data_IF_865763771314
#
_entry.id   IF_865763771314
#
_cell.length_a   1.000
_cell.length_b   1.000
_cell.length_c   1.000
_cell.angle_alpha   90.00
_cell.angle_beta   90.00
_cell.angle_gamma   90.00
#
_symmetry.space_group_name_H-M   'P 1'
#
loop_
_entity.id
_entity.type
_entity.pdbx_description
1 polymer ?
#
# COMPACT_ATOMS: atom_id res chain seq x y z
N UNK A 1 2.34 -24.25 19.09
CA UNK A 1 1.72 -24.28 18.05
C UNK A 1 0.53 -24.98 18.04
N UNK A 2 -0.31 -25.66 18.89
CA UNK A 2 -1.96 -26.01 19.26
C UNK A 2 -3.15 -24.32 19.03
N UNK A 3 -2.40 -23.75 20.07
CA UNK A 3 -3.09 -22.43 19.90
C UNK A 3 -3.66 -21.63 18.53
N UNK A 4 -2.57 -21.39 17.91
CA UNK A 4 -2.18 -20.84 16.63
C UNK A 4 -3.26 -21.99 15.74
N UNK A 5 -3.01 -22.91 15.52
CA UNK A 5 -3.73 -24.13 14.46
C UNK A 5 -5.26 -23.66 14.61
N UNK A 6 -5.77 -23.51 16.25
CA UNK A 6 -7.03 -23.54 16.82
C UNK A 6 -7.59 -21.96 16.01
N UNK A 7 -7.01 -20.65 16.24
CA UNK A 7 -7.44 -19.92 15.61
C UNK A 7 -7.21 -20.03 14.15
N UNK A 8 -6.53 -20.02 13.40
CA UNK A 8 -6.61 -20.50 12.02
C UNK A 8 -7.89 -20.56 11.41
N UNK A 9 -8.33 -22.30 12.06
CA UNK A 9 -9.26 -22.76 12.04
C UNK A 9 -10.59 -22.04 12.35
N UNK A 10 -10.85 -21.43 13.11
CA UNK A 10 -11.75 -20.15 13.13
C UNK A 10 -12.12 -19.29 12.87
N UNK A 11 -11.05 -18.35 12.22
CA UNK A 11 -11.09 -17.58 11.09
C UNK A 11 -11.28 -18.16 9.80
N UNK A 12 -11.62 -19.57 9.40
CA UNK A 12 -11.51 -20.12 7.77
C UNK A 12 -13.01 -20.43 8.09
N UNK A 13 -12.93 -20.82 9.38
CA UNK A 13 -14.52 -21.40 9.17
C UNK A 13 -15.65 -20.35 9.48
N UNK A 14 -15.37 -18.83 10.01
CA UNK A 14 -15.92 -17.58 9.48
C UNK A 14 -15.99 -16.97 8.21
N UNK A 15 -15.11 -17.10 7.22
CA UNK A 15 -14.78 -16.88 6.43
C UNK A 15 -15.27 -17.89 5.43
N UNK A 16 -15.72 -18.68 5.30
CA UNK A 16 -16.05 -19.68 4.20
C UNK A 16 -17.75 -19.30 4.45
N UNK A 17 -18.40 -18.42 5.74
CA UNK A 17 -19.89 -18.31 5.48
C UNK A 17 -19.62 -16.46 5.45
N UNK A 18 -18.71 -15.90 4.68
CA UNK A 18 -19.10 -14.65 4.62
C UNK A 18 -18.95 -14.78 2.87
N UNK A 19 -19.54 -13.35 2.56
CA UNK A 19 -19.55 -13.07 1.08
C UNK A 19 -18.15 -12.41 0.47
N UNK A 20 -17.51 -11.99 1.43
CA UNK A 20 -16.17 -10.93 1.86
C UNK A 20 -15.43 -10.77 2.68
N UNK A 21 -14.10 -10.68 2.69
CA UNK A 21 -13.21 -11.11 3.82
C UNK A 21 -12.73 -9.73 4.44
N UNK A 22 -12.77 -8.81 5.58
CA UNK A 22 -11.96 -7.73 5.28
C UNK A 22 -11.41 -8.04 6.86
N UNK A 23 -9.79 -7.95 6.20
CA UNK A 23 -8.66 -8.22 7.11
C UNK A 23 -7.85 -6.90 7.55
N UNK A 24 -8.19 -6.81 9.04
CA UNK A 24 -7.33 -5.46 9.62
C UNK A 24 -5.50 -6.27 10.10
N UNK A 25 -4.62 -5.90 9.76
CA UNK A 25 -3.44 -6.45 9.62
C UNK A 25 -2.38 -5.33 9.78
N UNK A 26 -1.36 -5.69 9.79
CA UNK A 26 -0.47 -4.71 10.13
C UNK A 26 0.89 -4.12 11.35
N UNK A 27 1.17 -3.26 11.80
CA UNK A 27 1.84 -2.92 12.79
C UNK A 27 1.33 -2.71 14.04
N UNK A 28 1.84 -3.52 14.92
CA UNK A 28 1.04 -3.15 16.26
C UNK A 28 1.92 -2.04 16.94
N UNK A 29 1.17 -1.88 18.52
CA UNK A 29 1.66 -0.32 18.83
C UNK A 29 3.37 -0.46 18.95
N UNK A 30 3.53 -2.03 19.50
CA UNK A 30 4.59 -1.94 20.07
C UNK A 30 5.79 -2.15 18.50
N UNK A 31 5.59 -2.06 17.40
CA UNK A 31 6.65 -2.20 15.83
C UNK A 31 6.64 -0.89 15.27
N UNK A 32 6.33 0.52 15.95
CA UNK A 32 5.83 1.74 15.12
C UNK A 32 6.09 2.76 16.20
N UNK A 33 6.45 3.86 16.34
CA UNK A 33 6.53 4.69 16.86
C UNK A 33 7.88 5.37 17.24
N UNK A 34 7.87 6.33 18.29
CA UNK A 34 9.13 6.57 18.86
C UNK A 34 9.87 4.96 19.72
N UNK A 35 11.36 5.44 19.58
CA UNK A 35 12.36 4.09 19.39
C UNK A 35 12.32 2.65 18.85
N UNK A 36 10.83 2.71 18.20
CA UNK A 36 10.28 1.17 17.42
C UNK A 36 11.32 1.50 15.96
N UNK A 37 12.62 1.22 15.45
CA UNK A 37 13.26 1.06 14.28
C UNK A 37 12.99 -0.37 14.19
N UNK A 38 12.71 -1.04 12.74
CA UNK A 38 12.62 -2.42 12.18
C UNK A 38 14.08 -2.19 10.91
N UNK A 39 14.43 -3.49 11.08
CA UNK A 39 15.27 -4.18 9.64
C UNK A 39 14.54 -4.27 8.74
N UNK A 40 13.28 -5.31 9.26
CA UNK A 40 12.45 -5.81 7.89
C UNK A 40 11.07 -4.81 8.37
N UNK A 41 10.60 -4.26 7.53
CA UNK A 41 9.31 -3.55 7.29
C UNK A 41 8.53 -4.50 6.40
N UNK A 42 8.26 -5.11 6.04
CA UNK A 42 7.03 -6.26 6.12
C UNK A 42 6.27 -6.52 7.15
N UNK A 43 4.82 -6.46 6.59
CA UNK A 43 3.88 -7.76 6.82
C UNK A 43 4.68 -8.52 7.93
N UNK A 44 4.08 -8.50 9.15
CA UNK A 44 4.61 -9.84 10.15
C UNK A 44 3.78 -11.30 9.83
N UNK A 45 5.10 -12.26 9.73
CA UNK A 45 4.50 -13.35 8.96
C UNK A 45 3.19 -13.67 9.35
N UNK A 46 3.11 -14.02 10.53
CA UNK A 46 1.95 -15.19 10.64
C UNK A 46 0.65 -14.24 10.44
N UNK A 47 0.64 -12.21 10.02
CA UNK A 47 -0.73 -12.23 9.51
C UNK A 47 -0.70 -12.50 8.05
N UNK A 48 0.45 -12.74 7.24
CA UNK A 48 0.61 -12.92 5.80
C UNK A 48 -0.15 -14.23 5.88
N UNK A 49 0.72 -15.25 6.54
CA UNK A 49 0.27 -16.75 6.71
C UNK A 49 -1.68 -16.52 6.65
N UNK A 50 -1.99 -15.50 7.69
CA UNK A 50 -3.45 -15.70 7.61
C UNK A 50 -3.80 -15.40 6.31
N UNK A 51 -3.43 -14.16 6.07
CA UNK A 51 -3.95 -13.46 4.75
C UNK A 51 -3.76 -14.37 3.21
N UNK A 52 -2.50 -15.45 3.42
CA UNK A 52 -2.66 -16.45 2.24
C UNK A 52 -3.51 -17.77 2.32
N UNK A 53 -4.29 -17.81 3.86
CA UNK A 53 -5.06 -19.15 4.20
C UNK A 53 -6.44 -18.94 3.75
N UNK A 54 -6.62 -17.36 4.31
CA UNK A 54 -7.97 -16.91 3.44
C UNK A 54 -7.87 -16.42 1.99
N UNK A 55 -7.34 -16.16 1.04
CA UNK A 55 -7.05 -16.23 0.27
C UNK A 55 -7.44 -17.20 -0.59
N UNK A 56 -7.25 -18.57 0.04
CA UNK A 56 -7.58 -19.78 -0.28
C UNK A 56 -8.88 -20.34 -0.58
N UNK A 57 -9.91 -19.77 0.48
CA UNK A 57 -10.95 -19.73 0.54
C UNK A 57 -11.55 -18.78 -0.89
N UNK A 58 -11.01 -18.53 -1.98
CA UNK A 58 -12.02 -18.06 -3.11
C UNK A 58 -12.54 -17.33 -2.72
N UNK A 59 -12.24 -16.32 -1.44
CA UNK A 59 -13.97 -15.44 -1.66
C UNK A 59 -12.98 -14.10 -1.50
N UNK A 60 -13.39 -12.75 -2.06
CA UNK A 60 -12.65 -11.66 -2.06
C UNK A 60 -12.11 -11.21 -0.70
N UNK A 61 -10.90 -11.09 -0.91
CA UNK A 61 -10.00 -9.99 0.41
C UNK A 61 -9.96 -8.63 0.77
N UNK A 62 -10.37 -8.02 1.59
CA UNK A 62 -9.87 -6.42 1.75
C UNK A 62 -9.01 -6.28 2.73
N UNK A 63 -7.27 -5.61 2.42
CA UNK A 63 -6.81 -5.22 3.56
C UNK A 63 -6.87 -4.25 4.00
N UNK A 64 -7.23 -4.07 5.60
CA UNK A 64 -7.10 -2.61 5.94
C UNK A 64 -6.10 -2.76 6.34
N UNK A 65 -5.16 -1.73 5.96
CA UNK A 65 -3.36 -1.88 6.40
C UNK A 65 -3.20 -0.73 7.74
N UNK A 66 -3.09 -1.03 9.09
CA UNK A 66 -2.57 0.18 10.07
C UNK A 66 -1.11 -0.44 9.65
N UNK A 67 -0.59 0.91 9.64
CA UNK A 67 1.35 0.80 9.73
C UNK A 67 1.29 2.36 10.06
N UNK A 68 2.74 2.94 10.88
CA UNK A 68 3.25 4.14 11.28
C UNK A 68 4.17 4.16 9.90
N UNK A 69 4.77 3.72 9.36
CA UNK A 69 5.20 3.55 7.63
C UNK A 69 5.61 3.00 6.58
N UNK A 70 5.83 3.55 5.48
CA UNK A 70 5.52 2.66 4.24
C UNK A 70 6.11 1.09 4.82
N UNK A 71 5.49 0.08 4.47
CA UNK A 71 6.04 -1.08 4.22
C UNK A 71 6.06 -1.94 2.97
N UNK A 72 6.71 -2.66 3.30
CA UNK A 72 7.12 -3.57 1.38
C UNK A 72 6.00 -4.43 1.70
N UNK A 73 4.93 -3.94 0.17
CA UNK A 73 4.09 -4.43 0.46
C UNK A 73 3.93 -5.31 -1.49
N UNK A 74 5.40 -5.63 -1.98
CA UNK A 74 4.90 -6.29 -3.15
C UNK A 74 4.28 -7.54 -3.55
N UNK A 75 4.62 -8.64 -2.26
CA UNK A 75 3.21 -9.89 -1.87
C UNK A 75 1.93 -9.46 -2.12
N UNK A 76 1.48 -8.25 -1.02
CA UNK A 76 0.36 -8.55 -0.83
C UNK A 76 -0.21 -7.44 -1.94
N UNK A 77 0.25 -6.70 -2.73
CA UNK A 77 0.01 -5.72 -4.14
C UNK A 77 -0.50 -6.75 -4.97
N UNK A 78 0.30 -7.42 -4.98
CA UNK A 78 -0.04 -8.57 -6.19
C UNK A 78 -0.73 -10.07 -6.25
N UNK A 79 -1.62 -10.15 -4.43
CA UNK A 79 -2.06 -11.38 -4.34
C UNK A 79 -3.71 -10.85 -3.95
N UNK A 80 -3.92 -9.66 -3.17
CA UNK A 80 -4.44 -9.43 -2.53
C UNK A 80 -5.24 -8.20 -3.41
N UNK A 81 -6.80 -8.44 -3.46
CA UNK A 81 -7.42 -7.86 -4.42
C UNK A 81 -7.66 -6.42 -3.89
N UNK A 82 -7.69 -6.26 -3.02
CA UNK A 82 -7.90 -4.88 -2.28
C UNK A 82 -7.34 -4.03 -0.83
N UNK A 83 -6.90 -3.20 -1.12
CA UNK A 83 -5.48 -3.07 -0.01
C UNK A 83 -5.89 -1.66 0.73
N UNK A 84 -6.62 -0.89 1.65
CA UNK A 84 -6.95 0.07 1.81
C UNK A 84 -5.76 0.39 3.54
N UNK A 85 -4.94 1.68 2.96
CA UNK A 85 -3.97 1.99 3.87
C UNK A 85 -4.57 3.12 4.80
N UNK A 86 -4.76 2.74 6.16
CA UNK A 86 -5.04 3.69 6.93
C UNK A 86 -4.13 4.62 8.17
N UNK A 87 -3.60 4.17 8.15
CA UNK A 87 -2.12 4.57 8.89
C UNK A 87 -2.84 4.20 10.63
N UNK A 88 -2.83 5.17 11.32
CA UNK A 88 -3.64 5.18 12.60
C UNK A 88 -4.53 6.59 12.59
N UNK A 89 -5.61 5.65 12.78
CA UNK A 89 -6.50 7.19 12.48
C UNK A 89 -7.65 7.68 13.79
N UNK A 90 -6.73 7.54 14.77
CA UNK A 90 -7.30 8.07 15.94
C UNK A 90 -8.97 7.60 16.27
N UNK A 91 -9.98 7.99 17.42
CA UNK A 91 -10.86 7.64 17.66
C UNK A 91 -12.29 7.49 16.60
N UNK A 92 -11.98 8.31 15.34
CA UNK A 92 -13.49 7.84 14.60
C UNK A 92 -12.50 6.85 13.43
N UNK A 93 -11.56 6.43 13.38
CA UNK A 93 -11.11 5.44 12.91
C UNK A 93 -11.78 4.69 12.42
N UNK A 94 -12.83 3.82 13.35
CA UNK A 94 -13.69 2.86 12.79
C UNK A 94 -14.91 3.15 11.96
N UNK A 95 -15.30 4.03 11.79
CA UNK A 95 -16.41 4.68 11.72
C UNK A 95 -15.99 5.18 9.75
N UNK A 96 -14.79 6.17 10.02
CA UNK A 96 -14.73 5.85 8.59
C UNK A 96 -13.81 5.49 7.43
N UNK A 97 -13.55 3.88 8.54
CA UNK A 97 -12.94 3.02 7.25
C UNK A 97 -14.00 2.37 6.76
N UNK A 98 -15.45 1.85 7.72
CA UNK A 98 -16.65 1.61 7.23
C UNK A 98 -17.17 2.40 6.30
N UNK A 99 -17.37 3.54 6.20
CA UNK A 99 -17.99 4.53 5.31
C UNK A 99 -17.00 4.47 3.55
N UNK A 100 -15.93 4.38 3.82
CA UNK A 100 -15.15 4.01 2.83
C UNK A 100 -15.17 2.66 2.08
N UNK A 101 -15.48 1.51 3.16
CA UNK A 101 -14.99 0.38 2.97
C UNK A 101 -16.80 -0.65 1.92
N UNK A 102 -17.68 0.13 2.84
CA UNK A 102 -18.99 -0.08 2.07
C UNK A 102 -19.71 1.36 1.54
N UNK A 103 -18.35 2.13 0.62
CA UNK A 103 -18.93 3.16 0.00
C UNK A 103 -19.46 4.50 0.17
N UNK A 104 -20.11 5.15 1.20
CA UNK A 104 -20.70 6.20 1.55
C UNK A 104 -19.99 7.33 1.63
N UNK A 105 -18.27 6.89 1.05
CA UNK A 105 -17.87 7.96 1.53
C UNK A 105 -16.21 7.73 0.26
N UNK A 106 -16.29 8.40 -1.37
CA UNK A 106 -15.19 7.83 -2.22
C UNK A 106 -13.94 8.20 -1.17
N UNK A 107 -12.81 7.50 -1.73
CA UNK A 107 -11.65 7.64 -0.93
C UNK A 107 -10.98 8.35 -1.79
N UNK A 108 -10.67 9.82 -1.07
CA UNK A 108 -9.81 10.70 -1.60
C UNK A 108 -8.65 10.73 -1.19
N UNK A 109 -7.89 10.23 -0.24
CA UNK A 109 -6.78 10.14 0.21
C UNK A 109 -5.76 9.71 -0.92
N UNK A 110 -4.51 10.19 -0.64
CA UNK A 110 -3.36 9.85 -1.40
C UNK A 110 -2.29 9.69 -0.22
N UNK A 111 -1.53 9.16 -0.74
CA UNK A 111 -0.26 8.28 -0.03
C UNK A 111 0.78 9.53 -0.03
N UNK A 112 1.30 10.13 1.75
CA UNK A 112 2.02 10.66 2.02
C UNK A 112 3.50 10.37 1.87
N UNK A 113 4.00 9.16 1.39
CA UNK A 113 5.47 8.66 1.51
C UNK A 113 4.89 7.75 0.52
N UNK A 114 6.29 7.65 0.29
CA UNK A 114 6.63 6.59 -0.90
C UNK A 114 7.01 5.09 -0.27
N UNK A 115 6.20 4.39 -0.79
CA UNK A 115 6.11 2.58 -0.44
C UNK A 115 7.54 1.88 -1.67
N UNK A 116 8.31 1.20 -1.13
CA UNK A 116 9.22 0.68 -1.88
C UNK A 116 8.99 -0.88 -1.57
N UNK A 117 9.37 -1.43 -3.04
CA UNK A 117 9.17 -2.73 -3.13
C UNK A 117 9.97 -3.70 -2.41
N UNK A 118 11.02 -3.19 -2.25
CA UNK A 118 12.41 -3.62 -1.15
C UNK A 118 13.05 -3.43 0.00
N UNK A 119 12.88 -3.71 0.87
CA UNK A 119 13.74 -2.96 1.72
C UNK A 119 15.18 -2.09 1.51
N UNK A 120 15.41 -3.09 0.50
CA UNK A 120 17.50 -2.46 -0.09
C UNK A 120 16.84 -1.33 -1.00
N UNK A 121 15.65 -0.99 -1.01
CA UNK A 121 15.87 0.47 -2.08
C UNK A 121 15.69 1.71 -0.74
N UNK A 122 15.63 1.53 0.00
CA UNK A 122 16.02 2.74 1.51
C UNK A 122 17.21 3.35 1.25
N UNK A 123 17.26 4.90 1.38
CA UNK A 123 16.28 5.31 1.57
C UNK A 123 15.69 5.65 -0.30
N UNK A 124 14.03 5.95 -0.58
CA UNK A 124 13.43 5.95 -1.42
C UNK A 124 12.22 6.79 -1.25
N UNK A 125 12.13 8.14 -1.79
CA UNK A 125 11.59 9.14 -1.46
C UNK A 125 11.35 10.37 -2.44
N UNK A 126 10.21 10.93 -2.85
CA UNK A 126 9.49 11.38 -3.83
C UNK A 126 10.54 12.75 -4.22
N UNK A 127 11.60 13.24 -3.51
CA UNK A 127 12.45 14.65 -3.57
C UNK A 127 13.97 13.61 -3.86
N UNK A 128 13.81 12.32 -5.08
CA UNK A 128 15.21 11.75 -5.13
C UNK A 128 15.89 12.31 -6.28
N UNK A 129 16.91 12.88 -6.39
CA UNK A 129 17.86 13.62 -7.51
C UNK A 129 18.40 12.40 -7.87
N UNK A 130 18.26 12.11 -9.55
CA UNK A 130 18.95 11.72 -10.16
C UNK A 130 20.84 11.55 -9.45
N UNK A 131 21.32 10.69 -9.95
CA UNK A 131 22.98 10.57 -9.50
C UNK A 131 23.74 10.81 -11.01
N UNK A 132 24.47 10.75 -10.64
CA UNK A 132 26.13 10.81 -11.82
C UNK A 132 25.33 10.32 -12.96
N UNK A 133 25.21 8.43 -12.99
CA UNK A 133 24.54 7.64 -13.96
C UNK A 133 22.94 7.06 -13.83
N UNK A 134 21.96 8.00 -13.94
CA UNK A 134 20.65 7.60 -14.09
C UNK A 134 20.54 6.08 -15.01
N UNK A 135 19.61 5.42 -14.67
CA UNK A 135 19.12 4.55 -16.09
C UNK A 135 18.49 5.30 -16.89
N UNK A 136 18.95 5.31 -18.21
CA UNK A 136 17.89 5.50 -19.07
C UNK A 136 17.80 4.61 -19.85
N UNK A 137 16.79 4.16 -20.13
CA UNK A 137 16.51 2.73 -20.89
C UNK A 137 15.63 1.45 -20.42
N UNK A 138 15.75 0.45 -21.04
CA UNK A 138 15.44 -0.87 -20.68
C UNK A 138 16.14 -1.25 -19.33
N UNK A 139 15.53 -1.90 -18.17
CA UNK A 139 15.79 -2.17 -17.14
C UNK A 139 16.86 -2.93 -16.60
N UNK A 140 17.96 -3.00 -16.11
CA UNK A 140 19.55 -2.95 -15.92
C UNK A 140 20.42 -3.19 -16.82
N UNK A 141 21.28 -1.65 -16.49
CA UNK A 141 22.30 -1.57 -17.55
C UNK A 141 23.44 -1.62 -16.69
N UNK A 142 24.60 -1.95 -17.03
CA UNK A 142 25.67 -2.23 -16.35
C UNK A 142 26.17 -0.70 -16.10
N UNK A 143 27.20 -0.53 -15.18
CA UNK A 143 27.74 0.78 -14.31
C UNK A 143 26.51 2.19 -14.99
N UNK A 144 25.57 1.90 -14.64
CA UNK A 144 24.00 2.68 -14.30
C UNK A 144 23.45 2.64 -13.07
N UNK A 145 23.31 3.58 -12.47
CA UNK A 145 22.16 3.57 -11.19
C UNK A 145 20.87 2.73 -10.73
N UNK A 146 20.99 1.44 -11.29
CA UNK A 146 19.75 0.81 -11.14
C UNK A 146 20.72 -0.68 -10.00
N UNK A 147 19.47 -1.11 -9.54
CA UNK A 147 19.38 -2.59 -8.53
C UNK A 147 19.59 -4.14 -9.63
N UNK A 148 20.23 -4.82 -9.42
CA UNK A 148 19.93 -6.48 -10.45
C UNK A 148 18.77 -6.91 -10.39
N UNK A 149 18.27 -6.84 -8.92
CA UNK A 149 16.99 -7.67 -8.66
C UNK A 149 15.57 -7.28 -8.56
N UNK A 150 15.53 -6.21 -8.57
CA UNK A 150 14.00 -5.02 -8.62
C UNK A 150 14.60 -3.62 -9.06
N UNK A 151 13.54 -2.73 -10.00
CA UNK A 151 13.18 -1.89 -10.45
C UNK A 151 13.19 -0.71 -9.75
N UNK A 152 14.33 0.26 -10.14
CA UNK A 152 14.16 1.65 -9.44
C UNK A 152 12.66 1.85 -9.00
N UNK A 153 11.92 1.73 -9.76
CA UNK A 153 10.44 2.81 -9.04
C UNK A 153 9.88 1.70 -7.93
N UNK A 154 9.50 2.53 -7.11
CA UNK A 154 8.86 2.32 -6.03
C UNK A 154 7.32 1.41 -6.22
N UNK A 155 6.82 0.57 -5.25
CA UNK A 155 5.60 0.11 -5.31
C UNK A 155 4.53 1.18 -5.15
N UNK A 156 4.94 1.74 -4.72
CA UNK A 156 3.39 3.24 -4.80
C UNK A 156 4.78 4.74 -4.61
N UNK A 157 4.51 5.31 -5.58
CA UNK A 157 5.03 6.67 -5.31
C UNK A 157 4.04 7.74 -4.07
N UNK A 158 4.57 8.69 -3.87
CA UNK A 158 4.46 9.61 -3.29
C UNK A 158 2.96 10.28 -3.93
N UNK A 159 1.69 10.28 -3.44
CA UNK A 159 0.88 10.95 -3.92
C UNK A 159 -0.67 9.73 -4.92
N UNK A 160 0.44 8.33 -4.96
CA UNK A 160 -0.68 7.94 -5.16
C UNK A 160 -1.60 7.06 -4.40
N UNK A 161 -2.85 6.43 -5.06
CA UNK A 161 -4.16 6.34 -4.20
C UNK A 161 -5.35 6.42 -5.34
N UNK A 162 -6.17 5.09 -5.72
CA UNK A 162 -7.09 5.04 -6.46
C UNK A 162 -8.00 5.89 -5.64
N UNK A 163 -8.92 5.82 -6.67
CA UNK A 163 -11.00 6.26 -6.27
C UNK A 163 -11.73 5.65 -6.61
N UNK A 164 -12.84 5.33 -6.30
CA UNK A 164 -13.88 4.71 -6.86
C UNK A 164 -14.89 5.65 -8.26
N UNK A 165 -14.03 6.97 -8.46
CA UNK A 165 -14.53 7.55 -9.27
C UNK A 165 -13.24 7.58 -10.30
N UNK A 166 -14.16 7.73 -11.49
CA UNK A 166 -12.72 8.32 -12.69
C UNK A 166 -12.68 9.53 -13.14
N UNK A 167 -11.55 10.56 -13.13
CA UNK A 167 -11.28 11.57 -14.06
C UNK A 167 -10.86 11.98 -15.69
N UNK A 168 -11.35 12.14 -16.16
CA UNK A 168 -11.08 12.06 -17.84
C UNK A 168 -10.42 13.79 -17.74
N UNK A 169 -9.25 13.93 -18.07
CA UNK A 169 -9.24 15.38 -18.62
C UNK A 169 -8.93 15.57 -20.46
N UNK A 170 -9.75 16.28 -20.63
CA UNK A 170 -9.63 17.04 -22.20
C UNK A 170 -8.51 17.90 -22.26
N UNK A 171 -8.31 18.82 -23.35
CA UNK A 171 -7.84 19.43 -24.16
C UNK A 171 -7.92 20.72 -23.44
N UNK A 172 -6.31 21.44 -23.13
CA UNK A 172 -6.83 22.73 -22.61
C UNK A 172 -7.40 23.29 -23.54
N UNK A 173 -8.18 24.13 -23.49
CA UNK A 173 -9.10 25.25 -24.50
C UNK A 173 -9.11 26.71 -23.34
N UNK A 174 -8.06 27.73 -23.98
CA UNK A 174 -7.82 29.12 -23.59
C UNK A 174 -8.63 29.83 -24.34
N UNK A 175 -9.40 31.02 -23.75
CA UNK A 175 -10.48 31.69 -23.67
C UNK A 175 -9.83 32.64 -24.69
N UNK A 176 -8.74 33.42 -24.26
CA UNK A 176 -7.67 33.81 -24.94
C UNK A 176 -6.12 33.45 -25.38
N UNK A 177 -5.64 33.23 -26.29
CA UNK A 177 -4.10 33.01 -26.59
C UNK A 177 -3.17 33.88 -26.01
N UNK A 178 -3.57 35.32 -25.80
CA UNK A 178 -2.26 36.17 -25.92
C UNK A 178 -3.35 37.13 -24.23
N UNK A 179 -2.60 37.48 -23.69
CA UNK A 179 -2.69 38.12 -22.64
C UNK A 179 -1.78 39.52 -22.51
N UNK A 180 -1.90 41.13 -22.72
CA UNK A 180 -1.43 41.98 -22.23
C UNK A 180 -1.27 42.40 -21.19
N UNK A 181 0.30 42.75 -20.66
CA UNK A 181 0.37 43.66 -19.20
C UNK A 181 -0.58 44.51 -19.28
N UNK A 182 -0.92 44.87 -17.79
CA UNK A 182 -2.08 46.04 -17.92
C UNK A 182 -1.02 46.57 -16.92
#
# INVERSE_FOLDING_TARGET
>A
MLFRSQLLNEALQVANKSDVIVVAAGEGAEMTGEAASRTSIDIPETQRNLIQALLKTGKPVVLVLFTGRPLTLTWENNNVPAILNVWFGGSEAGDAIADVLFGDVNPSGKLTATFPQNVGQIPLYYAHKNTGRPLNGPWFQKFQSNYIDVSNEPLYPFGYGLSYTKFEYGDINLSKNEITPT
#
